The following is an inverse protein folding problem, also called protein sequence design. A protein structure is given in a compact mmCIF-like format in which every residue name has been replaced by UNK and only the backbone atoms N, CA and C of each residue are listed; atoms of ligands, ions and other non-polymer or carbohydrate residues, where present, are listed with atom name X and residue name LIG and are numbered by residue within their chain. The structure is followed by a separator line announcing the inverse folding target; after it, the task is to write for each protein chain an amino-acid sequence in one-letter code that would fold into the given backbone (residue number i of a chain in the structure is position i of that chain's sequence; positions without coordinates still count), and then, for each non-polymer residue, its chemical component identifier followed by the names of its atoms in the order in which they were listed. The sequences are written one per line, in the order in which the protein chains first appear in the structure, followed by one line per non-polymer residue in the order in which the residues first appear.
data_IF_946035831233
#
_entry.id   IF_946035831233
#
_cell.length_a   1.000
_cell.length_b   1.000
_cell.length_c   1.000
_cell.angle_alpha   90.00
_cell.angle_beta   90.00
_cell.angle_gamma   90.00
#
_symmetry.space_group_name_H-M   'P 1'
#
loop_
_entity.id
_entity.type
_entity.pdbx_description
1 polymer ?
#
# COMPACT_ATOMS: atom_id res chain seq x y z
N UNK A 1 18.75 -81.32 -35.05
CA UNK A 1 19.02 -80.30 -34.02
C UNK A 1 18.21 -79.26 -35.26
N UNK A 2 16.86 -78.74 -35.05
CA UNK A 2 16.24 -77.26 -35.79
C UNK A 2 16.93 -76.25 -35.93
N UNK A 3 17.02 -75.46 -36.81
CA UNK A 3 18.24 -73.75 -36.45
C UNK A 3 17.29 -72.74 -35.91
N UNK A 4 17.49 -71.94 -35.37
CA UNK A 4 17.16 -70.87 -34.55
C UNK A 4 17.59 -70.04 -35.84
N UNK A 5 15.90 -69.15 -36.28
CA UNK A 5 16.36 -68.24 -36.76
C UNK A 5 16.74 -66.90 -36.26
N UNK A 6 17.53 -66.67 -37.33
CA UNK A 6 18.05 -65.03 -36.75
C UNK A 6 16.95 -63.57 -36.88
N UNK A 7 16.59 -63.70 -35.64
CA UNK A 7 15.82 -62.44 -35.63
C UNK A 7 16.21 -60.47 -35.63
N UNK A 8 15.29 -60.14 -37.26
CA UNK A 8 15.44 -58.84 -37.92
C UNK A 8 15.71 -58.09 -36.90
N UNK A 9 17.08 -57.16 -36.23
CA UNK A 9 16.90 -55.98 -35.58
C UNK A 9 16.24 -55.38 -35.90
N UNK A 10 15.66 -54.49 -37.09
CA UNK A 10 14.79 -53.86 -37.30
C UNK A 10 13.15 -54.12 -36.38
N UNK A 11 13.41 -55.16 -37.04
CA UNK A 11 11.83 -56.08 -36.11
C UNK A 11 11.85 -55.87 -34.79
N UNK A 12 12.62 -55.89 -33.88
CA UNK A 12 13.02 -55.76 -32.34
C UNK A 12 13.13 -54.22 -32.29
N UNK A 13 13.76 -53.55 -32.75
CA UNK A 13 13.53 -51.62 -33.20
C UNK A 13 11.74 -51.48 -33.14
N UNK A 14 11.39 -52.05 -34.06
CA UNK A 14 10.48 -51.37 -34.41
C UNK A 14 9.04 -51.82 -33.36
N UNK A 15 9.18 -53.45 -32.34
CA UNK A 15 8.73 -53.85 -31.76
C UNK A 15 8.74 -52.45 -30.07
N UNK A 16 9.85 -52.52 -30.26
CA UNK A 16 10.68 -51.68 -28.56
C UNK A 16 10.29 -50.41 -28.96
N UNK A 17 9.83 -50.01 -29.81
CA UNK A 17 9.49 -48.41 -30.27
C UNK A 17 8.17 -48.08 -30.07
N UNK A 18 6.87 -49.56 -30.15
CA UNK A 18 5.80 -49.95 -30.64
C UNK A 18 5.48 -49.69 -28.78
N UNK A 19 6.45 -50.75 -27.51
CA UNK A 19 6.67 -50.58 -26.58
C UNK A 19 6.41 -49.53 -26.02
N UNK A 20 7.74 -48.28 -26.29
CA UNK A 20 7.89 -47.18 -25.57
C UNK A 20 6.76 -46.81 -26.00
N UNK A 21 6.32 -46.53 -27.09
CA UNK A 21 4.94 -45.58 -27.42
C UNK A 21 3.71 -46.02 -26.70
N UNK A 22 3.61 -47.30 -26.45
CA UNK A 22 2.55 -47.53 -25.46
C UNK A 22 2.53 -47.48 -24.01
N UNK A 23 3.86 -47.76 -23.53
CA UNK A 23 4.00 -47.56 -22.17
C UNK A 23 4.46 -45.90 -21.49
N UNK A 24 4.53 -44.99 -22.66
CA UNK A 24 4.87 -43.64 -22.38
C UNK A 24 2.97 -42.95 -22.34
N UNK A 25 1.98 -43.70 -22.82
CA UNK A 25 1.03 -42.60 -22.38
C UNK A 25 0.28 -43.38 -21.15
N UNK A 26 0.78 -44.36 -20.20
CA UNK A 26 0.12 -44.59 -18.69
C UNK A 26 0.50 -44.13 -18.21
N UNK A 27 0.86 -42.58 -18.10
CA UNK A 27 1.54 -41.86 -16.30
C UNK A 27 0.65 -40.75 -16.43
N UNK A 28 -0.09 -40.48 -17.61
CA UNK A 28 -1.16 -39.04 -16.65
C UNK A 28 -2.38 -39.41 -16.48
N UNK A 29 -2.70 -39.49 -14.60
CA UNK A 29 -3.35 -39.23 -13.97
C UNK A 29 -4.57 -38.76 -14.41
N UNK A 30 -6.05 -39.27 -14.58
CA UNK A 30 -6.68 -38.16 -15.35
C UNK A 30 -7.56 -36.95 -14.41
N UNK A 31 -6.73 -36.26 -15.37
CA UNK A 31 -7.36 -34.38 -15.41
C UNK A 31 -8.26 -34.57 -16.30
N UNK A 32 -9.28 -34.22 -16.18
CA UNK A 32 -10.57 -34.30 -17.59
C UNK A 32 -10.03 -33.43 -18.09
N UNK A 33 -10.67 -33.37 -19.60
CA UNK A 33 -10.39 -32.46 -20.67
C UNK A 33 -11.42 -31.16 -20.24
N UNK A 34 -12.56 -31.94 -19.51
CA UNK A 34 -13.30 -30.42 -18.72
C UNK A 34 -12.96 -29.71 -18.14
N UNK A 35 -12.04 -30.28 -16.98
CA UNK A 35 -11.50 -29.34 -16.06
C UNK A 35 -10.26 -28.67 -16.76
N UNK A 36 -9.26 -29.20 -17.76
CA UNK A 36 -8.22 -28.89 -18.43
C UNK A 36 -8.86 -27.56 -19.32
N UNK A 37 -9.78 -27.64 -19.79
CA UNK A 37 -10.59 -26.22 -20.70
C UNK A 37 -10.98 -25.25 -19.60
N UNK A 38 -11.74 -25.94 -18.59
CA UNK A 38 -12.28 -24.85 -17.83
C UNK A 38 -11.22 -23.80 -17.25
N UNK A 39 -9.47 -24.24 -16.83
CA UNK A 39 -8.62 -23.87 -16.66
C UNK A 39 -7.80 -22.84 -17.66
N UNK A 40 -8.27 -23.33 -18.95
CA UNK A 40 -7.92 -22.43 -19.66
C UNK A 40 -8.58 -21.48 -19.73
N UNK A 41 -9.91 -21.33 -19.55
CA UNK A 41 -11.06 -20.41 -19.54
C UNK A 41 -10.69 -19.52 -18.60
N UNK A 42 -10.40 -19.89 -17.34
CA UNK A 42 -10.26 -18.59 -16.34
C UNK A 42 -8.43 -18.08 -16.59
N UNK A 43 -7.62 -18.80 -17.18
CA UNK A 43 -6.51 -18.32 -17.52
C UNK A 43 -6.61 -17.01 -18.55
N UNK A 44 -7.26 -17.54 -19.35
CA UNK A 44 -7.68 -16.34 -20.42
C UNK A 44 -8.66 -15.02 -19.62
N UNK A 45 -9.88 -15.23 -19.01
CA UNK A 45 -9.99 -14.31 -17.86
C UNK A 45 -9.06 -13.59 -17.21
N UNK A 46 -8.33 -14.13 -16.17
CA UNK A 46 -7.64 -13.27 -15.77
C UNK A 46 -6.36 -12.86 -16.05
N UNK A 47 -6.29 -12.92 -17.54
CA UNK A 47 -4.81 -12.38 -18.57
C UNK A 47 -5.67 -11.20 -18.89
N UNK A 48 -6.91 -11.37 -19.40
CA UNK A 48 -7.68 -10.16 -19.59
C UNK A 48 -7.72 -8.87 -18.36
N UNK A 49 -8.32 -9.34 -17.09
CA UNK A 49 -7.68 -8.36 -16.02
C UNK A 49 -7.16 -7.99 -16.03
N UNK A 50 -5.94 -9.25 -15.83
CA UNK A 50 -4.45 -8.59 -16.07
C UNK A 50 -3.65 -7.59 -16.66
N UNK A 51 -4.34 -7.84 -17.90
CA UNK A 51 -4.36 -6.10 -18.90
C UNK A 51 -4.90 -5.16 -18.43
N UNK A 52 -6.21 -5.36 -18.04
CA UNK A 52 -6.81 -3.72 -17.42
C UNK A 52 -6.05 -3.85 -16.52
N UNK A 53 -6.05 -3.83 -15.26
CA UNK A 53 -4.80 -3.66 -14.23
C UNK A 53 -3.91 -2.83 -14.53
N UNK A 54 -2.95 -3.35 -15.95
CA UNK A 54 -1.50 -2.55 -16.05
C UNK A 54 -2.50 -1.31 -17.07
N UNK A 55 -3.44 -1.22 -17.51
CA UNK A 55 -3.18 -0.02 -18.24
C UNK A 55 -3.95 0.95 -16.96
N UNK A 56 -5.08 0.49 -16.33
CA UNK A 56 -5.32 1.42 -15.27
C UNK A 56 -4.14 2.36 -13.98
N UNK A 57 -3.28 0.73 -14.06
CA UNK A 57 -2.13 1.36 -12.99
C UNK A 57 -1.36 2.10 -14.01
N UNK A 58 -1.34 2.39 -15.62
CA UNK A 58 -0.85 3.35 -16.13
C UNK A 58 -1.58 4.73 -16.35
N UNK A 59 -2.71 4.74 -15.72
CA UNK A 59 -3.57 6.25 -16.03
C UNK A 59 -3.37 6.46 -14.76
N UNK A 60 -3.64 5.81 -13.55
CA UNK A 60 -2.89 6.26 -12.14
C UNK A 60 -1.67 7.06 -12.35
N UNK A 61 -0.66 6.46 -12.86
CA UNK A 61 0.46 7.10 -12.63
C UNK A 61 1.08 8.04 -13.77
N UNK A 62 -0.50 8.29 -15.00
CA UNK A 62 -0.36 9.61 -15.58
C UNK A 62 -1.12 11.02 -14.86
N UNK A 63 -2.25 10.75 -14.11
CA UNK A 63 -3.22 11.59 -13.09
C UNK A 63 -2.03 11.64 -12.22
N UNK A 64 -1.66 10.82 -11.01
CA UNK A 64 -0.58 11.15 -10.37
C UNK A 64 0.38 12.07 -10.97
N UNK A 65 1.05 12.41 -11.74
CA UNK A 65 2.29 13.15 -12.68
C UNK A 65 1.48 14.52 -13.17
N UNK A 66 0.16 14.35 -13.00
CA UNK A 66 -0.67 15.81 -13.60
C UNK A 66 -0.94 16.17 -12.65
N UNK A 67 -1.62 15.14 -11.57
CA UNK A 67 -1.93 16.07 -10.31
C UNK A 67 -0.66 16.84 -9.24
N UNK A 68 0.69 16.04 -9.56
CA UNK A 68 1.58 16.82 -8.84
C UNK A 68 1.92 18.50 -9.27
N UNK A 69 1.99 18.12 -10.64
CA UNK A 69 2.41 19.59 -11.49
C UNK A 69 1.36 20.73 -10.60
N UNK A 70 -0.01 20.31 -11.09
CA UNK A 70 -0.64 20.78 -10.24
C UNK A 70 -0.87 21.45 -8.77
N UNK A 71 -0.49 20.53 -7.94
CA UNK A 71 0.16 20.84 -6.64
C UNK A 71 1.23 21.67 -6.62
N UNK A 72 1.76 21.84 -7.21
CA UNK A 72 3.10 22.39 -7.71
C UNK A 72 2.97 23.77 -8.42
N UNK A 73 1.95 24.06 -9.41
CA UNK A 73 1.48 25.25 -9.60
C UNK A 73 0.78 26.12 -8.28
N UNK A 74 -0.36 25.03 -8.07
CA UNK A 74 -0.78 25.77 -6.75
C UNK A 74 -0.39 26.18 -5.41
N UNK A 75 1.24 25.46 -5.30
CA UNK A 75 1.97 25.77 -4.10
C UNK A 75 2.66 27.30 -4.62
N UNK A 76 3.09 27.65 -5.88
CA UNK A 76 3.77 28.44 -6.51
C UNK A 76 2.98 29.64 -6.68
N UNK A 77 1.43 29.38 -7.21
CA UNK A 77 0.92 30.64 -6.55
C UNK A 77 0.37 30.83 -5.50
N UNK A 78 0.10 30.06 -4.23
CA UNK A 78 0.00 30.30 -2.84
C UNK A 78 1.30 31.12 -2.05
N UNK A 79 2.74 30.30 -2.56
CA UNK A 79 3.84 31.31 -2.51
C UNK A 79 3.98 32.85 -3.16
N UNK A 80 3.58 32.92 -4.44
CA UNK A 80 3.16 34.28 -4.96
C UNK A 80 2.75 35.29 -3.85
N UNK A 81 1.15 34.87 -4.32
CA UNK A 81 -0.33 35.43 -3.34
C UNK A 81 0.36 35.71 -1.56
N UNK A 82 1.46 34.68 -1.02
CA UNK A 82 1.52 35.12 0.33
C UNK A 82 2.46 35.90 0.70
N UNK A 83 3.44 36.41 -0.24
CA UNK A 83 4.94 37.45 -0.74
C UNK A 83 4.20 39.16 -1.15
N UNK A 84 2.87 38.59 -1.47
CA UNK A 84 2.62 39.90 -1.69
C UNK A 84 1.27 40.67 -0.76
N UNK A 85 0.67 38.97 0.17
CA UNK A 85 0.27 39.67 1.55
C UNK A 85 1.36 39.85 2.65
N UNK A 86 2.30 39.54 2.45
CA UNK A 86 3.88 40.55 3.08
C UNK A 86 3.99 41.77 2.74
N UNK A 87 4.01 42.32 1.12
CA UNK A 87 4.69 43.47 0.81
C UNK A 87 3.20 44.39 1.52
N UNK A 88 2.13 43.79 1.63
CA UNK A 88 0.54 44.91 1.69
C UNK A 88 0.92 45.25 2.85
N UNK A 89 1.74 43.80 3.73
CA UNK A 89 2.07 44.32 6.05
C UNK A 89 3.18 45.14 5.69
N UNK A 90 3.69 45.39 4.69
CA UNK A 90 5.35 45.54 5.21
C UNK A 90 5.05 47.30 5.32
N UNK A 91 3.96 47.68 5.28
CA UNK A 91 3.97 49.32 5.54
C UNK A 91 3.81 49.95 7.09
N UNK A 92 3.77 48.68 7.99
CA UNK A 92 3.95 48.68 9.72
C UNK A 92 5.22 48.41 10.70
N UNK A 93 6.21 49.30 10.93
CA UNK A 93 7.04 49.29 11.85
C UNK A 93 7.59 47.96 12.48
N UNK A 94 8.91 48.23 13.08
CA UNK A 94 10.31 48.02 13.13
C UNK A 94 11.32 48.08 14.17
N UNK A 95 12.19 47.53 15.18
CA UNK A 95 12.62 46.39 14.75
C UNK A 95 12.89 45.92 15.84
N UNK A 96 13.84 44.74 17.04
CA UNK A 96 15.37 45.16 16.70
C UNK A 96 15.81 43.67 17.50
N UNK A 97 16.70 42.83 16.84
CA UNK A 97 18.48 42.80 17.05
C UNK A 97 18.85 42.99 18.99
N UNK A 98 19.30 41.92 19.39
CA UNK A 98 20.33 40.70 18.72
C UNK A 98 20.58 39.92 19.82
N UNK A 99 21.03 38.65 19.98
CA UNK A 99 22.28 37.46 19.24
C UNK A 99 23.28 37.87 19.74
N UNK A 100 23.58 36.61 20.50
CA UNK A 100 25.02 35.73 20.90
C UNK A 100 24.54 34.35 21.11
N UNK A 101 26.15 33.74 21.37
CA UNK A 101 26.48 32.06 20.62
C UNK A 101 27.32 31.73 21.87
N UNK A 102 27.70 30.14 22.04
CA UNK A 102 27.24 29.17 20.76
C UNK A 102 27.14 28.02 21.43
N UNK A 103 27.77 26.80 21.69
CA UNK A 103 28.52 25.79 20.93
C UNK A 103 28.00 24.59 20.44
N UNK A 104 29.22 23.84 19.50
CA UNK A 104 28.44 23.08 18.81
C UNK A 104 28.35 21.46 19.63
N UNK A 105 27.88 20.58 18.42
CA UNK A 105 28.29 19.34 18.37
C UNK A 105 27.19 19.00 16.97
N UNK A 106 27.70 18.46 16.36
CA UNK A 106 27.35 17.91 14.79
C UNK A 106 25.51 17.15 15.08
N UNK A 107 24.86 18.18 14.45
CA UNK A 107 23.71 17.98 14.84
C UNK A 107 22.35 17.93 13.02
N UNK A 108 21.51 16.91 13.57
CA UNK A 108 20.40 16.58 12.65
C UNK A 108 19.75 17.96 12.29
N UNK A 109 19.73 18.24 11.09
CA UNK A 109 18.95 19.40 10.46
C UNK A 109 17.60 19.11 11.03
N UNK A 110 17.43 19.64 11.99
CA UNK A 110 16.10 20.03 12.26
C UNK A 110 14.97 20.86 11.71
N UNK A 111 14.23 20.10 10.93
CA UNK A 111 12.93 19.81 10.08
C UNK A 111 12.08 21.09 10.71
N UNK A 112 12.14 21.63 9.75
CA UNK A 112 11.32 22.78 10.19
C UNK A 112 9.88 22.74 9.63
N UNK A 113 9.23 22.31 11.16
CA UNK A 113 7.87 21.91 11.08
C UNK A 113 7.25 23.66 10.65
N UNK A 114 6.35 23.06 9.61
CA UNK A 114 5.30 24.60 9.00
C UNK A 114 3.93 24.88 10.28
N UNK A 115 3.79 25.92 10.29
CA UNK A 115 2.75 26.56 10.98
C UNK A 115 1.09 26.49 10.39
N UNK A 116 1.01 25.62 9.00
CA UNK A 116 -0.44 25.22 8.42
C UNK A 116 -0.56 23.45 8.10
N UNK A 117 -1.79 23.70 8.65
CA UNK A 117 -2.08 22.10 8.87
C UNK A 117 -1.70 21.15 7.65
N UNK A 118 -2.41 21.60 6.29
CA UNK A 118 -2.21 21.67 4.68
C UNK A 118 -0.38 21.15 4.32
N UNK A 119 0.51 22.08 5.10
CA UNK A 119 2.06 22.35 4.66
C UNK A 119 2.79 21.27 5.94
N UNK A 120 1.96 20.90 6.80
CA UNK A 120 2.54 19.88 7.70
C UNK A 120 2.47 18.92 6.90
N UNK A 121 1.33 18.41 6.08
CA UNK A 121 0.57 16.99 5.76
C UNK A 121 1.29 16.92 4.69
N UNK A 122 1.36 17.82 3.76
CA UNK A 122 2.10 18.02 2.05
C UNK A 122 3.53 17.85 2.59
N UNK A 123 3.93 18.27 3.42
CA UNK A 123 5.27 17.62 3.49
C UNK A 123 5.50 16.90 4.20
N UNK A 124 5.04 15.70 5.59
CA UNK A 124 5.19 14.60 5.62
C UNK A 124 4.65 13.18 3.98
N UNK A 125 3.60 14.00 3.50
CA UNK A 125 3.04 12.69 1.93
C UNK A 125 5.00 12.78 1.46
N UNK A 126 5.67 14.03 0.89
CA UNK A 126 6.48 14.49 -0.19
C UNK A 126 7.49 13.37 1.02
N UNK A 127 7.75 13.82 2.25
CA UNK A 127 9.00 12.99 3.21
C UNK A 127 8.68 11.39 2.75
N UNK A 128 7.07 10.91 2.71
CA UNK A 128 7.56 9.60 2.49
C UNK A 128 7.49 8.90 0.91
N UNK A 129 6.74 9.69 0.24
CA UNK A 129 7.54 9.45 -1.13
C UNK A 129 8.32 9.64 -1.53
N UNK A 130 9.52 10.48 -0.93
CA UNK A 130 10.90 10.29 -0.87
C UNK A 130 11.49 9.46 -0.48
N UNK A 131 10.98 8.40 0.16
CA UNK A 131 11.55 7.07 1.32
C UNK A 131 12.45 7.55 2.59
N UNK A 132 12.14 9.05 2.99
CA UNK A 132 12.78 9.76 4.01
C UNK A 132 11.50 9.21 5.24
N UNK A 133 11.35 7.45 5.85
CA UNK A 133 10.00 7.37 6.14
C UNK A 133 10.31 7.55 7.48
N UNK A 134 10.98 8.47 8.81
CA UNK A 134 11.21 8.71 9.99
C UNK A 134 10.94 10.13 9.59
N UNK A 135 11.40 10.93 8.88
CA UNK A 135 11.32 12.59 8.57
C UNK A 135 9.46 12.87 8.50
N UNK A 136 8.97 11.82 7.55
CA UNK A 136 7.59 11.61 7.35
C UNK A 136 7.14 11.55 8.70
N UNK A 137 7.61 10.61 9.40
CA UNK A 137 6.57 10.30 10.32
C UNK A 137 6.57 11.37 11.52
N UNK A 138 7.65 12.08 11.86
CA UNK A 138 8.05 13.23 12.68
C UNK A 138 6.96 14.45 12.52
N UNK A 139 6.83 14.60 11.15
CA UNK A 139 5.98 15.61 10.76
C UNK A 139 4.11 15.16 10.86
N UNK A 140 4.03 14.21 10.51
CA UNK A 140 2.32 13.14 11.35
C UNK A 140 2.53 13.91 12.52
N UNK A 141 3.39 13.10 13.39
CA UNK A 141 3.39 13.25 14.99
C UNK A 141 3.72 14.55 15.34
N UNK A 142 4.00 15.76 14.53
CA UNK A 142 4.12 16.88 15.09
C UNK A 142 2.39 17.89 14.33
N UNK A 143 1.94 17.31 13.34
CA UNK A 143 0.31 17.62 13.14
C UNK A 143 -0.52 17.16 13.62
N UNK A 144 -0.64 15.78 14.40
CA UNK A 144 -1.39 15.25 15.45
C UNK A 144 -0.88 15.92 16.81
N UNK A 145 -0.09 16.41 17.31
CA UNK A 145 0.32 17.29 18.53
C UNK A 145 -0.17 18.33 18.26
N UNK A 146 -0.38 19.39 17.14
CA UNK A 146 -0.73 20.79 16.68
C UNK A 146 -1.91 20.71 16.62
N UNK A 147 -2.64 20.01 15.30
CA UNK A 147 -4.29 20.22 14.80
C UNK A 147 -4.90 18.90 14.95
N UNK A 148 -5.36 18.95 16.11
CA UNK A 148 -6.34 17.90 16.44
C UNK A 148 -7.73 17.64 16.02
N UNK A 149 -8.27 19.21 15.74
CA UNK A 149 -9.18 19.76 15.20
C UNK A 149 -9.48 20.17 13.52
N UNK A 150 -8.43 19.51 13.33
CA UNK A 150 -8.23 19.23 11.58
C UNK A 150 -8.96 18.02 10.86
N UNK A 151 -9.84 18.30 9.95
CA UNK A 151 -10.30 17.41 9.02
C UNK A 151 -8.96 16.24 8.99
N UNK A 152 -7.85 16.69 8.20
CA UNK A 152 -7.04 15.89 8.13
C UNK A 152 -5.96 15.25 9.23
N UNK A 153 -6.85 14.83 10.51
CA UNK A 153 -6.28 14.45 11.69
C UNK A 153 -6.24 12.87 11.83
N UNK A 154 -7.41 12.39 11.08
CA UNK A 154 -7.20 10.90 10.93
C UNK A 154 -6.27 10.75 9.75
N UNK A 155 -6.71 10.87 8.80
CA UNK A 155 -5.07 11.23 7.64
C UNK A 155 -3.80 11.52 8.42
N UNK A 156 -3.46 12.50 8.75
CA UNK A 156 -2.36 11.72 9.88
C UNK A 156 -1.69 10.89 10.89
N UNK A 157 -2.74 10.65 11.69
CA UNK A 157 -2.74 9.19 12.07
C UNK A 157 -2.51 8.16 11.07
N UNK A 158 -3.31 7.83 10.37
CA UNK A 158 -3.08 6.91 9.36
C UNK A 158 -1.48 6.83 8.75
N UNK A 159 -1.36 7.85 8.50
CA UNK A 159 0.52 7.81 7.68
C UNK A 159 1.40 7.58 8.92
N UNK A 160 1.47 7.83 9.96
CA UNK A 160 2.11 7.24 11.37
C UNK A 160 1.88 6.00 10.86
N UNK A 161 0.95 5.18 10.92
CA UNK A 161 0.59 3.92 10.88
C UNK A 161 1.38 3.01 9.90
N UNK A 162 1.44 3.90 8.82
CA UNK A 162 1.98 3.69 6.90
C UNK A 162 3.53 3.76 7.31
N UNK A 163 4.26 4.88 8.05
CA UNK A 163 5.52 4.67 8.21
C UNK A 163 6.11 3.49 9.24
N UNK A 164 5.39 3.31 9.73
CA UNK A 164 5.44 2.01 10.55
C UNK A 164 5.62 0.68 10.15
N UNK A 165 4.35 0.72 9.35
CA UNK A 165 4.05 -0.84 8.63
C UNK A 165 5.48 -0.74 7.20
N UNK A 166 5.70 0.70 6.52
CA UNK A 166 6.67 0.39 6.25
C UNK A 166 8.11 0.03 6.15
N UNK A 167 8.49 0.08 7.36
CA UNK A 167 9.82 -0.09 8.51
C UNK A 167 9.25 -0.99 8.98
N UNK A 168 8.74 -2.57 8.58
CA UNK A 168 8.32 -3.57 9.12
C UNK A 168 8.00 -3.46 10.70
N UNK A 169 7.42 -2.13 11.15
CA UNK A 169 7.17 -2.23 12.82
C UNK A 169 5.70 -2.63 12.82
N UNK A 170 5.09 -3.54 12.53
CA UNK A 170 3.77 -3.50 12.64
C UNK A 170 3.42 -3.75 14.05
N UNK A 171 3.96 -4.09 15.07
CA UNK A 171 3.39 -3.97 16.50
C UNK A 171 2.89 -2.32 16.32
N UNK A 172 3.85 -1.64 16.29
CA UNK A 172 3.70 0.07 16.26
C UNK A 172 2.41 0.91 15.33
N UNK A 173 2.85 0.08 13.91
CA UNK A 173 1.34 0.00 12.84
C UNK A 173 0.16 -0.47 13.72
N UNK A 174 -0.47 -1.58 14.13
CA UNK A 174 -0.98 -1.74 15.04
C UNK A 174 -1.48 -0.97 15.92
N UNK A 175 -0.58 -0.55 16.40
CA UNK A 175 -0.99 0.69 17.69
C UNK A 175 -1.52 1.84 17.30
N UNK A 176 -1.06 2.52 16.23
CA UNK A 176 -1.74 3.64 15.51
C UNK A 176 -2.82 3.34 15.05
N UNK A 177 -3.24 2.44 14.18
CA UNK A 177 -4.38 2.06 13.77
C UNK A 177 -5.35 2.08 15.06
N UNK A 178 -4.95 1.60 16.09
CA UNK A 178 -5.86 1.49 16.81
C UNK A 178 -6.16 2.57 17.46
N UNK A 179 -5.46 3.86 17.52
CA UNK A 179 -5.71 4.87 18.47
C UNK A 179 -6.66 5.53 16.93
N UNK A 180 -6.59 5.48 16.19
CA UNK A 180 -7.76 6.11 14.68
C UNK A 180 -8.74 5.40 15.09
N UNK A 181 -8.82 4.39 14.80
CA UNK A 181 -10.65 3.53 15.31
C UNK A 181 -10.93 3.75 16.60
N UNK A 182 -10.02 3.87 17.71
CA UNK A 182 -10.78 4.52 18.63
C UNK A 182 -11.57 5.71 19.28
N UNK A 183 -10.25 6.53 18.20
CA UNK A 183 -10.66 7.93 18.73
C UNK A 183 -11.78 8.20 17.90
N UNK A 184 -12.17 7.71 16.78
CA UNK A 184 -13.16 7.61 16.17
C UNK A 184 -14.72 6.98 16.91
N UNK A 185 -14.74 5.88 17.19
CA UNK A 185 -15.26 5.37 18.10
C UNK A 185 -15.73 5.84 19.15
N UNK A 186 -14.79 6.64 20.04
CA UNK A 186 -15.26 7.90 21.20
C UNK A 186 -15.74 9.37 20.86
N UNK A 187 -15.67 9.79 19.03
CA UNK A 187 -16.03 10.67 18.80
C UNK A 187 -15.25 12.07 18.78
N UNK A 188 -13.98 11.38 19.17
CA UNK A 188 -12.91 12.50 19.47
C UNK A 188 -12.02 13.29 18.13
N UNK A 189 -12.31 12.74 16.84
CA UNK A 189 -12.03 13.01 15.46
C UNK A 189 -13.23 13.36 14.56
N UNK A 190 -13.04 14.48 14.48
CA UNK A 190 -13.95 15.40 13.34
C UNK A 190 -14.48 14.58 11.72
N UNK A 191 -13.50 14.10 11.22
CA UNK A 191 -13.50 13.42 10.05
C UNK A 191 -12.82 12.15 10.52
N UNK A 192 -13.12 10.85 10.03
CA UNK A 192 -13.20 9.57 10.08
C UNK A 192 -12.98 8.76 8.91
N UNK A 193 -12.97 9.61 7.39
CA UNK A 193 -13.23 8.74 6.60
C UNK A 193 -11.83 7.87 6.30
N UNK A 194 -10.70 7.63 6.90
CA UNK A 194 -9.59 6.69 7.27
C UNK A 194 -9.75 6.00 8.17
N UNK A 195 -11.09 5.62 8.73
CA UNK A 195 -10.85 4.67 9.61
C UNK A 195 -11.45 2.67 8.75
N UNK A 196 -11.79 2.95 7.28
CA UNK A 196 -11.88 2.09 6.85
C UNK A 196 -10.70 1.46 6.22
N UNK A 197 -9.74 2.33 5.71
CA UNK A 197 -8.44 1.94 5.40
C UNK A 197 -7.59 1.57 6.78
N UNK A 198 -7.41 2.20 7.65
CA UNK A 198 -7.10 1.73 9.00
C UNK A 198 -7.12 0.47 9.17
N UNK A 199 -8.29 -0.03 9.18
CA UNK A 199 -9.04 -1.60 9.81
C UNK A 199 -7.93 -2.02 8.74
N UNK A 200 -8.49 -2.15 7.56
CA UNK A 200 -7.33 -2.69 6.43
C UNK A 200 -6.15 -3.24 6.73
N UNK A 201 -5.51 -1.74 7.12
CA UNK A 201 -3.84 -1.44 7.31
C UNK A 201 -3.80 -2.04 8.30
N UNK A 202 -4.58 -2.47 9.52
CA UNK A 202 -4.48 -3.36 10.89
C UNK A 202 -4.71 -4.75 10.50
N UNK A 203 -5.34 -4.99 9.60
CA UNK A 203 -5.73 -6.65 9.38
C UNK A 203 -4.41 -7.18 8.64
N UNK A 204 -3.86 -6.14 7.43
CA UNK A 204 -2.56 -6.89 6.78
C UNK A 204 -1.66 -6.47 7.78
N UNK A 205 -1.07 -5.98 8.64
CA UNK A 205 -0.54 -5.84 10.17
C UNK A 205 -0.02 -7.07 10.78
N UNK A 206 -2.03 -7.43 11.13
CA UNK A 206 -1.28 -9.00 11.89
C UNK A 206 -1.07 -10.13 10.76
N UNK A 207 -1.17 -10.04 9.49
CA UNK A 207 -1.07 -11.09 8.75
C UNK A 207 0.92 -11.04 8.99
N UNK A 208 1.22 -9.78 8.11
CA UNK A 208 2.43 -9.81 8.32
C UNK A 208 3.48 -9.80 10.04
N UNK A 209 2.65 -10.33 11.01
CA UNK A 209 3.25 -10.59 12.01
C UNK A 209 2.43 -12.03 12.19
N UNK A 210 1.99 -13.21 11.55
CA UNK A 210 1.47 -14.06 11.64
C UNK A 210 0.08 -14.47 12.40
N UNK A 211 -0.32 -13.67 12.73
CA UNK A 211 -1.13 -13.13 13.91
C UNK A 211 -3.01 -13.25 13.21
N UNK A 212 -3.07 -14.07 11.86
CA UNK A 212 -4.15 -14.82 11.34
C UNK A 212 -5.38 -14.44 11.90
N UNK A 213 -5.26 -14.96 12.89
CA UNK A 213 -7.06 -15.15 13.53
C UNK A 213 -7.34 -13.57 14.23
N UNK A 214 -6.35 -12.92 14.37
CA UNK A 214 -6.75 -11.34 14.70
C UNK A 214 -6.66 -10.72 13.58
N UNK A 215 -6.33 -10.99 12.66
CA UNK A 215 -6.29 -10.47 11.16
C UNK A 215 -7.63 -10.73 10.50
N UNK A 216 -8.19 -12.09 10.47
CA UNK A 216 -9.64 -12.48 10.33
C UNK A 216 -10.86 -11.13 11.00
N UNK A 217 -10.51 -11.24 12.44
CA UNK A 217 -11.36 -10.89 12.89
C UNK A 217 -11.81 -9.27 12.90
N UNK A 218 -10.39 -8.54 12.56
CA UNK A 218 -10.31 -7.25 12.31
C UNK A 218 -10.78 -7.15 10.46
N UNK A 219 -10.94 -7.30 9.43
CA UNK A 219 -11.17 -8.05 8.12
C UNK A 219 -13.06 -8.18 8.61
N UNK A 220 -13.16 -9.34 9.15
CA UNK A 220 -14.67 -9.12 9.29
C UNK A 220 -15.50 -7.99 10.35
N UNK A 221 -14.73 -6.93 11.27
CA UNK A 221 -15.60 -6.59 11.45
C UNK A 221 -15.19 -5.19 10.74
N UNK A 222 -14.57 -4.63 9.39
CA UNK A 222 -13.91 -4.06 8.03
C UNK A 222 -15.98 -4.30 7.42
N UNK A 223 -15.22 -5.49 7.35
CA UNK A 223 -16.96 -5.60 5.76
C UNK A 223 -18.07 -5.35 7.04
N UNK A 224 -18.70 -6.22 8.18
CA UNK A 224 -19.71 -5.84 9.07
C UNK A 224 -20.16 -3.88 8.96
N UNK A 225 -18.85 -3.54 9.12
CA UNK A 225 -19.50 -1.75 9.52
C UNK A 225 -19.08 -1.34 8.22
N UNK A 226 -18.68 -1.29 7.02
CA UNK A 226 -18.25 -0.35 5.98
C UNK A 226 -18.54 -1.34 4.67
N UNK A 227 -19.58 -1.82 4.61
CA UNK A 227 -20.06 -3.27 3.50
C UNK A 227 -19.68 -2.50 2.11
N UNK A 228 -19.85 -1.30 2.13
CA UNK A 228 -20.02 -0.95 0.61
C UNK A 228 -18.85 -0.02 0.19
N UNK A 229 -17.50 -0.37 0.49
CA UNK A 229 -16.12 -0.04 0.85
C UNK A 229 -15.46 -0.64 -0.15
N UNK A 230 -14.61 0.04 -0.80
CA UNK A 230 -13.63 -0.83 -1.42
C UNK A 230 -12.44 -1.56 -0.27
N UNK A 231 -11.38 -1.08 0.78
CA UNK A 231 -11.37 -1.57 1.67
C UNK A 231 -12.62 -2.73 2.18
N UNK A 232 -14.07 -2.54 2.22
CA UNK A 232 -15.06 -3.98 2.58
C UNK A 232 -14.57 -5.04 1.36
N UNK A 233 -14.49 -5.02 0.02
CA UNK A 233 -13.98 -5.66 -0.93
C UNK A 233 -12.83 -6.24 -0.97
N UNK A 234 -11.75 -5.67 -0.43
CA UNK A 234 -10.30 -6.10 -0.43
C UNK A 234 -10.20 -7.16 0.54
N UNK A 235 -10.71 -6.92 1.51
CA UNK A 235 -11.07 -7.90 3.42
C UNK A 235 -12.14 -8.73 2.93
N UNK A 236 -12.96 -9.06 2.15
CA UNK A 236 -13.78 -9.91 1.79
C UNK A 236 -12.69 -11.43 0.90
N UNK A 237 -12.22 -10.54 -0.39
CA UNK A 237 -11.20 -11.11 -1.28
C UNK A 237 -9.87 -11.27 -0.12
N UNK A 238 -9.27 -10.93 0.97
CA UNK A 238 -8.46 -11.66 1.42
C UNK A 238 -8.69 -12.50 2.87
N UNK A 239 -9.69 -12.61 3.02
CA UNK A 239 -10.43 -13.88 3.75
C UNK A 239 -10.34 -14.83 2.71
N UNK A 240 -11.21 -15.15 1.80
CA UNK A 240 -10.66 -16.35 1.22
C UNK A 240 -9.50 -17.21 1.05
N UNK A 241 -8.27 -16.06 0.92
CA UNK A 241 -7.37 -16.59 0.38
C UNK A 241 -6.20 -16.86 1.71
N UNK A 242 -7.38 -16.81 3.30
CA UNK A 242 -6.09 -16.74 4.28
C UNK A 242 -6.86 -17.88 4.84
N UNK A 243 -6.00 -19.02 4.87
CA UNK A 243 -6.09 -20.37 6.11
C UNK A 243 -6.43 -20.29 7.66
#
# INVERSE_FOLDING_TARGET
MPYSQPTNPEEKMKKFIIYLSSSFIILTGCVKQEDVDLLQKELVEIKKELAQIKETQKNIQEDLAGLSKRVDNVSKVASQNSIELQKLKSFGVSEKKAEEKEPEKEGEEKVKIPENPEEIYRYGLDAYYKGKIQEAREMFEAFTKKFKESELYDNALFWIGQTYYAEGKYDKAVKTFDRLINECKTGKIIDCNKMPTAMLKKGFAFLKMGETNKAKSVFTELIKKFPDTEEAEIAKKKLEVVE
#
